data_IF_884326923518
#
_entry.id   IF_884326923518
#
_cell.length_a   1.000
_cell.length_b   1.000
_cell.length_c   1.000
_cell.angle_alpha   90.00
_cell.angle_beta   90.00
_cell.angle_gamma   90.00
#
_symmetry.space_group_name_H-M   'P 1'
#
loop_
_entity.id
_entity.type
_entity.pdbx_description
1 polymer ?
#
# COMPACT_ATOMS: atom_id res chain seq x y z
N UNK A 1 32.14 23.48 -30.81
CA UNK A 1 31.69 23.56 -29.67
C UNK A 1 31.43 22.90 -28.56
N UNK A 2 31.06 22.98 -27.51
CA UNK A 2 31.74 22.16 -26.39
C UNK A 2 30.83 21.17 -25.90
N UNK A 3 31.52 20.02 -25.66
CA UNK A 3 30.39 19.09 -24.66
C UNK A 3 30.24 19.19 -23.18
N UNK A 4 28.83 19.64 -23.44
CA UNK A 4 28.31 19.68 -22.29
C UNK A 4 28.44 18.56 -21.06
N UNK A 5 28.98 18.77 -20.07
CA UNK A 5 29.45 17.74 -18.92
C UNK A 5 28.00 17.30 -18.01
N UNK A 6 27.22 16.99 -18.43
CA UNK A 6 26.11 16.28 -17.13
C UNK A 6 27.30 16.36 -15.77
N UNK A 7 27.13 16.79 -15.11
CA UNK A 7 27.17 17.19 -13.89
C UNK A 7 26.45 15.73 -13.47
N UNK A 8 27.12 14.58 -12.96
CA UNK A 8 26.51 14.12 -12.14
C UNK A 8 26.26 14.29 -10.83
N UNK A 9 24.80 14.25 -10.63
CA UNK A 9 24.06 15.24 -8.58
C UNK A 9 24.25 13.59 -8.66
N UNK A 10 25.43 13.32 -7.57
CA UNK A 10 25.48 12.58 -6.72
C UNK A 10 24.07 12.50 -5.88
N UNK A 11 22.97 11.99 -5.71
CA UNK A 11 22.19 11.87 -5.07
C UNK A 11 22.82 11.65 -3.52
N UNK A 12 22.78 12.46 -2.77
CA UNK A 12 22.51 12.38 -1.37
C UNK A 12 21.67 11.48 -1.23
N UNK A 13 21.72 10.11 -1.01
CA UNK A 13 20.64 9.04 -0.33
C UNK A 13 20.86 9.26 0.66
N UNK A 14 19.30 10.52 1.47
CA UNK A 14 19.55 10.82 2.74
C UNK A 14 19.13 9.29 3.20
N UNK A 15 19.70 8.83 4.16
CA UNK A 15 19.69 8.16 5.10
C UNK A 15 18.20 8.36 5.96
N UNK A 16 17.15 7.98 5.38
CA UNK A 16 15.92 8.35 6.26
C UNK A 16 15.83 7.18 7.54
N UNK A 17 15.82 7.59 8.48
CA UNK A 17 16.23 7.06 9.67
C UNK A 17 14.90 6.71 9.89
N UNK A 18 14.33 5.20 9.83
CA UNK A 18 13.09 4.74 9.87
C UNK A 18 12.77 4.25 11.29
N UNK A 19 11.58 4.19 11.86
CA UNK A 19 11.69 3.58 13.02
C UNK A 19 11.10 2.24 12.54
N UNK A 20 12.27 1.48 13.56
CA UNK A 20 12.52 0.03 13.36
C UNK A 20 11.89 -1.02 14.21
N UNK A 21 10.58 -0.33 15.57
CA UNK A 21 10.13 -1.08 16.10
C UNK A 21 8.96 -0.15 16.80
N UNK A 22 8.30 -0.76 17.64
CA UNK A 22 6.65 -0.60 17.91
C UNK A 22 6.65 0.70 19.38
N UNK A 23 7.89 0.76 20.13
CA UNK A 23 7.88 1.54 21.08
C UNK A 23 7.90 3.36 21.22
N UNK A 24 6.74 3.52 22.17
CA UNK A 24 5.88 4.65 22.07
C UNK A 24 5.01 4.39 20.83
N UNK A 25 5.07 3.30 20.17
CA UNK A 25 4.07 3.94 18.93
C UNK A 25 2.81 2.14 19.39
N UNK A 26 2.97 1.81 19.82
CA UNK A 26 1.86 0.75 20.08
C UNK A 26 0.48 1.03 19.38
N UNK A 27 0.31 2.41 19.99
CA UNK A 27 -1.01 2.66 19.77
C UNK A 27 -1.15 2.55 18.22
N UNK A 28 -0.59 3.16 17.64
CA UNK A 28 -0.49 3.14 16.20
C UNK A 28 -0.44 1.57 15.50
N UNK A 29 0.56 0.99 16.29
CA UNK A 29 0.73 -0.97 15.65
C UNK A 29 -1.21 -1.13 16.14
N UNK A 30 -1.46 -0.73 16.73
CA UNK A 30 -2.96 -1.45 17.06
C UNK A 30 -3.88 -0.17 15.50
N UNK A 31 -3.74 0.55 15.73
CA UNK A 31 -4.53 0.98 14.26
C UNK A 31 -4.36 0.41 12.78
N UNK A 32 -3.05 0.39 12.66
CA UNK A 32 -2.62 -0.43 11.71
C UNK A 32 -3.45 -1.90 11.64
N UNK A 33 -3.16 -2.30 12.31
CA UNK A 33 -3.40 -3.92 12.74
C UNK A 33 -4.89 -3.75 12.47
N UNK A 34 -5.68 -3.00 13.08
CA UNK A 34 -7.80 -2.99 12.82
C UNK A 34 -7.80 -2.32 10.87
N UNK A 35 -6.78 -1.51 10.62
CA UNK A 35 -7.05 -1.25 8.93
C UNK A 35 -6.73 -2.56 7.89
N UNK A 36 -5.85 -3.21 8.59
CA UNK A 36 -5.34 -4.49 7.77
C UNK A 36 -6.63 -5.63 7.94
N UNK A 37 -7.18 -5.57 9.19
CA UNK A 37 -8.35 -6.36 9.06
C UNK A 37 -9.54 -5.81 8.49
N UNK A 38 -9.73 -4.80 8.16
CA UNK A 38 -10.78 -4.16 7.03
C UNK A 38 -10.24 -3.88 5.38
N UNK A 39 -9.09 -4.03 5.00
CA UNK A 39 -8.07 -4.22 4.28
C UNK A 39 -9.07 -5.53 3.84
N UNK A 40 -8.33 -6.67 4.64
CA UNK A 40 -8.56 -8.50 4.39
C UNK A 40 -10.09 -8.46 4.32
N UNK A 41 -11.02 -7.91 4.97
CA UNK A 41 -12.36 -7.81 4.88
C UNK A 41 -13.00 -7.28 3.47
N UNK A 42 -12.18 -6.35 3.08
CA UNK A 42 -12.61 -5.56 2.11
C UNK A 42 -12.11 -6.62 0.73
N UNK A 43 -10.94 -7.08 0.98
CA UNK A 43 -10.33 -7.52 -0.03
C UNK A 43 -11.13 -9.14 -0.27
N UNK A 44 -11.62 -9.69 0.91
CA UNK A 44 -12.26 -11.00 0.55
C UNK A 44 -13.76 -10.69 0.09
N UNK A 45 -14.22 -9.45 0.69
CA UNK A 45 -15.77 -9.25 -0.35
C UNK A 45 -15.48 -8.97 -1.75
N UNK A 46 -14.38 -8.14 -2.19
CA UNK A 46 -13.88 -7.79 -3.60
C UNK A 46 -13.73 -9.72 -4.35
N UNK A 47 -12.61 -10.30 -3.46
CA UNK A 47 -12.88 -11.27 -3.87
C UNK A 47 -14.12 -12.55 -4.35
N UNK A 48 -15.08 -12.13 -4.06
CA UNK A 48 -16.27 -13.29 -3.66
C UNK A 48 -16.75 -12.59 -4.57
N UNK A 49 -16.66 -11.12 -4.93
CA UNK A 49 -17.81 -10.31 -6.27
C UNK A 49 -16.86 -10.91 -7.67
N UNK A 50 -15.79 -10.29 -7.70
CA UNK A 50 -14.78 -10.92 -9.05
C UNK A 50 -14.83 -12.13 -9.30
N UNK A 51 -14.93 -13.23 -8.33
CA UNK A 51 -14.91 -14.68 -8.93
C UNK A 51 -13.11 -14.98 -8.84
N UNK A 52 -12.36 -13.98 -8.36
CA UNK A 52 -11.11 -14.21 -8.45
C UNK A 52 -9.73 -13.57 -7.78
N UNK A 53 -8.76 -13.38 -7.42
CA UNK A 53 -7.97 -12.76 -7.23
C UNK A 53 -6.96 -11.92 -8.67
N UNK A 54 -6.60 -12.02 -9.85
CA UNK A 54 -6.24 -11.43 -10.69
C UNK A 54 -6.71 -10.68 -10.79
N UNK A 55 -8.82 -10.10 -10.97
CA UNK A 55 -9.46 -9.05 -11.07
C UNK A 55 -9.33 -7.89 -9.95
N UNK A 56 -9.00 -8.86 -8.33
CA UNK A 56 -8.44 -7.72 -7.43
C UNK A 56 -7.16 -6.75 -8.09
N UNK A 57 -5.84 -7.44 -8.34
CA UNK A 57 -4.62 -6.89 -9.08
C UNK A 57 -5.28 -5.59 -9.99
N UNK A 58 -6.27 -6.25 -10.91
CA UNK A 58 -7.16 -5.31 -12.03
C UNK A 58 -7.71 -3.81 -11.72
N UNK A 59 -8.72 -4.64 -10.91
CA UNK A 59 -9.20 -3.16 -9.65
C UNK A 59 -8.21 -1.90 -9.02
N UNK A 60 -7.14 -2.87 -8.69
CA UNK A 60 -6.50 -1.91 -8.21
C UNK A 60 -5.50 -1.39 -8.97
N UNK A 61 -5.39 -1.86 -10.16
CA UNK A 61 -4.59 -1.54 -11.27
C UNK A 61 -5.00 -0.49 -11.72
N UNK A 62 -6.60 -0.25 -11.97
CA UNK A 62 -7.43 0.56 -12.90
C UNK A 62 -7.49 1.85 -12.25
N UNK A 63 -7.82 1.59 -10.99
CA UNK A 63 -7.93 2.32 -9.41
C UNK A 63 -6.61 3.22 -9.20
N UNK A 64 -5.24 3.18 -9.65
CA UNK A 64 -4.49 3.80 -9.94
C UNK A 64 -3.47 4.37 -11.45
N UNK A 65 -4.97 4.72 -11.81
CA UNK A 65 -4.79 4.96 -13.29
C UNK A 65 -4.09 4.01 -14.06
N UNK A 66 -3.17 3.24 -13.84
CA UNK A 66 -2.53 1.99 -14.45
C UNK A 66 -3.53 0.83 -15.40
N UNK A 67 -4.45 1.88 -16.00
CA UNK A 67 -5.26 0.83 -16.91
C UNK A 67 -5.00 -0.12 -18.12
N UNK A 68 -3.74 0.16 -18.36
CA UNK A 68 -2.69 -0.19 -19.77
C UNK A 68 -2.13 -1.53 -19.19
N UNK A 69 -2.13 -2.04 -17.76
CA UNK A 69 -1.88 -3.24 -17.37
C UNK A 69 -2.87 -4.27 -16.89
N UNK A 70 -4.70 -4.07 -17.32
CA UNK A 70 -5.66 -4.66 -17.21
C UNK A 70 -6.18 -5.31 -18.89
N UNK A 71 -6.26 -6.88 -18.11
CA UNK A 71 -6.00 -7.76 -18.93
C UNK A 71 -8.06 -8.14 -18.90
N UNK A 72 -8.56 -8.01 -18.05
CA UNK A 72 -9.96 -8.37 -18.22
C UNK A 72 -11.26 -7.35 -17.40
N UNK A 73 -12.16 -7.87 -17.23
CA UNK A 73 -13.30 -7.04 -16.81
C UNK A 73 -13.25 -6.54 -15.37
N UNK A 74 -12.83 -5.06 -15.29
CA UNK A 74 -12.99 -4.23 -14.14
C UNK A 74 -13.99 -4.06 -13.18
N UNK A 75 -14.25 -4.47 -12.42
CA UNK A 75 -15.26 -4.16 -10.92
C UNK A 75 -15.11 -2.34 -11.00
N UNK A 76 -16.18 -1.82 -11.16
CA UNK A 76 -16.62 -0.26 -11.11
C UNK A 76 -15.37 0.35 -9.77
N UNK A 77 -14.32 1.39 -9.93
CA UNK A 77 -14.01 2.08 -8.86
C UNK A 77 -14.76 2.67 -7.71
N UNK A 78 -16.24 2.96 -8.20
CA UNK A 78 -17.62 3.43 -7.81
C UNK A 78 -17.62 2.36 -6.59
N UNK A 79 -17.69 0.93 -7.11
CA UNK A 79 -18.20 0.27 -6.06
C UNK A 79 -17.86 0.11 -4.37
N UNK A 80 -18.66 0.42 -3.33
CA UNK A 80 -18.36 0.45 -2.29
C UNK A 80 -17.02 -0.31 -1.30
N UNK A 81 -16.75 -1.85 -1.99
CA UNK A 81 -15.75 -2.45 -1.48
C UNK A 81 -14.46 -2.07 -2.04
N UNK A 82 -14.46 -1.69 -3.33
CA UNK A 82 -13.61 -1.43 -4.23
C UNK A 82 -12.71 -0.13 -3.75
N UNK A 83 -13.46 0.93 -3.21
CA UNK A 83 -13.14 2.59 -2.38
C UNK A 83 -12.90 2.26 -1.16
N UNK A 84 -13.36 1.07 -0.48
CA UNK A 84 -13.17 0.55 1.05
C UNK A 84 -11.64 0.89 1.00
N UNK A 85 -11.52 -0.59 0.06
CA UNK A 85 -9.97 -1.29 -0.13
C UNK A 85 -8.85 -0.14 -0.55
N UNK A 86 -9.07 0.76 -1.56
CA UNK A 86 -8.17 1.52 -1.83
C UNK A 86 -7.94 2.61 -0.44
N UNK A 87 -9.01 3.00 0.11
CA UNK A 87 -8.82 4.00 1.59
C UNK A 87 -7.96 3.11 2.22
N UNK A 88 -7.86 2.47 2.71
CA UNK A 88 -7.83 1.80 3.46
C UNK A 88 -6.16 1.23 3.01
N UNK A 89 -5.51 1.05 1.83
CA UNK A 89 -4.48 0.57 1.38
C UNK A 89 -4.12 2.36 1.40
N UNK A 90 -4.43 3.47 1.11
CA UNK A 90 -4.35 4.66 1.09
C UNK A 90 -3.54 5.27 2.30
N UNK A 91 -4.69 4.77 3.49
CA UNK A 91 -4.25 5.45 5.42
C UNK A 91 -3.16 4.80 5.90
N UNK A 92 -2.90 2.96 5.18
CA UNK A 92 -1.99 2.59 5.23
C UNK A 92 -0.64 3.27 5.06
N UNK A 93 -0.61 3.36 3.93
CA UNK A 93 0.73 4.33 3.17
C UNK A 93 0.96 5.46 3.97
N UNK A 94 0.13 6.23 3.95
CA UNK A 94 -0.28 7.45 5.00
C UNK A 94 0.31 7.79 6.23
N UNK A 95 -0.33 6.74 6.86
CA UNK A 95 0.22 5.87 8.42
C UNK A 95 1.98 5.56 8.41
N UNK A 96 2.27 4.87 7.63
CA UNK A 96 3.73 4.72 7.46
C UNK A 96 4.60 5.63 7.15
N UNK A 97 4.25 6.89 6.40
CA UNK A 97 5.23 7.91 5.99
C UNK A 97 5.11 9.04 6.74
N UNK A 98 3.72 9.49 7.50
CA UNK A 98 3.72 10.39 8.49
C UNK A 98 4.74 10.00 10.21
N UNK A 99 5.27 8.51 10.37
CA UNK A 99 5.49 8.58 11.22
C UNK A 99 6.50 7.86 10.77
N UNK A 100 7.50 7.70 9.42
CA UNK A 100 8.40 6.92 9.05
C UNK A 100 8.80 5.47 9.36
N UNK A 101 7.83 4.90 9.78
CA UNK A 101 7.80 3.60 9.57
C UNK A 101 8.97 2.82 9.04
N UNK A 102 9.43 2.14 9.35
CA UNK A 102 10.19 0.99 8.56
C UNK A 102 9.25 0.01 7.61
N UNK A 103 9.04 -0.01 6.38
CA UNK A 103 8.22 -1.01 5.40
C UNK A 103 8.62 -2.47 6.15
N UNK A 104 9.58 -2.71 6.65
CA UNK A 104 9.78 -4.31 7.36
C UNK A 104 9.18 -4.16 8.69
N UNK A 105 9.01 -3.50 9.12
CA UNK A 105 8.44 -3.35 10.52
C UNK A 105 6.98 -3.22 10.54
N UNK A 106 6.15 -2.82 9.43
CA UNK A 106 5.11 -2.83 9.35
C UNK A 106 4.83 -4.37 8.29
N UNK A 107 5.23 -4.13 7.50
CA UNK A 107 5.27 -5.98 6.69
C UNK A 107 5.50 -7.15 8.04
N UNK A 108 6.16 -6.85 8.94
CA UNK A 108 6.28 -8.10 10.33
C UNK A 108 4.84 -8.15 10.99
N UNK A 109 3.93 -6.84 11.18
CA UNK A 109 3.08 -6.85 11.51
C UNK A 109 1.83 -7.45 11.08
N UNK A 110 1.81 -7.90 9.73
CA UNK A 110 0.94 -9.01 8.75
C UNK A 110 1.45 -9.89 9.23
N UNK A 111 2.73 -10.28 9.43
CA UNK A 111 3.00 -12.33 9.70
C UNK A 111 2.72 -12.39 11.22
N UNK A 112 2.73 -11.26 12.30
CA UNK A 112 2.75 -11.26 13.44
C UNK A 112 0.96 -11.91 13.67
N UNK A 113 -0.01 -11.19 12.11
CA UNK A 113 -1.27 -11.44 12.57
C UNK A 113 -2.01 -13.07 12.18
N UNK A 114 -0.45 -13.52 11.35
CA UNK A 114 -0.95 -14.95 11.16
C UNK A 114 -0.32 -16.48 11.76
N UNK A 115 0.70 -15.93 12.93
CA UNK A 115 0.88 -16.74 14.04
C UNK A 115 -0.46 -16.70 14.61
#
# INVERSE_FOLDING_TARGET
MPHTSVKKTKTNINQQKYIENWEGYEHVKRKLIKLRMKYKCSSNSLKRICGGEELIHNTLSAMNGNTYKIKHVVIDPSTPVVYNLKRHNHLSAYITRKYNFSPFLVEKTKDDLFM
#
